data_IF_031511266230
#
_entry.id   IF_031511266230
#
_cell.length_a   1.000
_cell.length_b   1.000
_cell.length_c   1.000
_cell.angle_alpha   90.00
_cell.angle_beta   90.00
_cell.angle_gamma   90.00
#
_symmetry.space_group_name_H-M   'P 1'
#
loop_
_entity.id
_entity.type
_entity.pdbx_description
1 polymer ?
#
# COMPACT_ATOMS: atom_id res chain seq x y z
N UNK A 1 -29.79 104.84 -67.62
CA UNK A 1 -30.01 103.24 -67.84
C UNK A 1 -28.77 102.81 -66.89
N UNK A 2 -29.67 102.55 -65.73
CA UNK A 2 -29.63 102.32 -64.40
C UNK A 2 -29.61 100.17 -64.26
N UNK A 3 -30.68 100.31 -65.12
CA UNK A 3 -30.36 98.33 -65.07
C UNK A 3 -29.54 97.50 -64.97
N UNK A 4 -29.11 97.77 -66.04
CA UNK A 4 -27.62 96.89 -66.15
C UNK A 4 -26.58 96.65 -65.06
N UNK A 5 -26.77 97.99 -64.27
CA UNK A 5 -25.85 98.18 -62.99
C UNK A 5 -26.54 97.20 -61.77
N UNK A 6 -28.02 97.08 -61.55
CA UNK A 6 -28.26 96.53 -60.56
C UNK A 6 -28.62 95.18 -61.00
N UNK A 7 -28.79 94.43 -62.12
CA UNK A 7 -28.20 93.30 -62.61
C UNK A 7 -27.19 92.38 -62.46
N UNK A 8 -26.11 93.44 -62.61
CA UNK A 8 -24.77 93.09 -61.90
C UNK A 8 -24.91 92.37 -60.79
N UNK A 9 -25.48 93.46 -59.96
CA UNK A 9 -25.13 93.77 -58.44
C UNK A 9 -25.94 92.44 -57.86
N UNK A 10 -26.93 92.58 -58.74
CA UNK A 10 -27.84 91.10 -58.05
C UNK A 10 -27.03 89.33 -58.01
N UNK A 11 -26.22 89.69 -59.48
CA UNK A 11 -25.32 88.48 -59.82
C UNK A 11 -24.39 88.22 -59.03
N UNK A 12 -23.88 89.09 -58.40
CA UNK A 12 -23.04 88.97 -57.72
C UNK A 12 -23.22 88.87 -56.15
N UNK A 13 -24.36 89.14 -55.82
CA UNK A 13 -24.83 88.81 -54.85
C UNK A 13 -25.58 87.69 -54.21
N UNK A 14 -25.64 86.93 -55.68
CA UNK A 14 -25.99 85.75 -55.50
C UNK A 14 -24.77 84.69 -55.72
N UNK A 15 -24.21 84.81 -56.15
CA UNK A 15 -22.82 84.45 -56.68
C UNK A 15 -21.75 84.13 -55.19
N UNK A 16 -22.20 85.15 -54.62
CA UNK A 16 -21.49 85.26 -53.04
C UNK A 16 -22.64 84.13 -51.80
N UNK A 17 -23.74 84.52 -52.18
CA UNK A 17 -24.56 83.36 -51.53
C UNK A 17 -24.70 81.70 -51.48
N UNK A 18 -24.22 81.63 -52.70
CA UNK A 18 -23.92 80.46 -53.12
C UNK A 18 -22.58 80.02 -52.72
N UNK A 19 -21.65 80.46 -53.02
CA UNK A 19 -20.02 80.56 -52.65
C UNK A 19 -20.59 79.93 -50.63
N UNK A 20 -21.06 81.09 -50.04
CA UNK A 20 -21.54 81.11 -48.85
C UNK A 20 -22.18 79.40 -48.27
N UNK A 21 -22.95 79.53 -49.02
CA UNK A 21 -23.81 77.92 -49.23
C UNK A 21 -22.65 76.86 -48.83
N UNK A 22 -22.23 76.45 -50.38
CA UNK A 22 -21.62 75.72 -50.64
C UNK A 22 -20.41 75.65 -49.75
N UNK A 23 -19.63 76.97 -48.59
CA UNK A 23 -18.73 76.64 -47.88
C UNK A 23 -19.25 76.00 -46.21
N UNK A 24 -20.76 76.48 -46.30
CA UNK A 24 -21.49 76.43 -45.24
C UNK A 24 -21.78 74.50 -44.87
N UNK A 25 -21.87 74.01 -46.83
CA UNK A 25 -22.15 72.58 -46.63
C UNK A 25 -21.13 71.79 -46.60
N UNK A 26 -20.23 72.35 -46.77
CA UNK A 26 -18.56 71.26 -47.26
C UNK A 26 -18.09 71.47 -45.56
N UNK A 27 -18.82 72.34 -44.38
CA UNK A 27 -18.72 72.77 -42.93
C UNK A 27 -18.83 71.62 -42.65
N UNK A 28 -20.46 71.10 -42.79
CA UNK A 28 -21.36 70.38 -42.39
C UNK A 28 -20.65 69.13 -42.51
N UNK A 29 -20.20 68.75 -43.88
CA UNK A 29 -20.17 67.39 -44.38
C UNK A 29 -18.98 67.21 -43.92
N UNK A 30 -17.90 68.35 -43.27
CA UNK A 30 -16.50 67.39 -42.63
C UNK A 30 -17.18 67.43 -41.20
N UNK A 31 -18.01 68.41 -40.87
CA UNK A 31 -18.19 68.02 -39.40
C UNK A 31 -18.87 66.54 -39.08
N UNK A 32 -19.61 66.31 -39.76
CA UNK A 32 -20.66 64.76 -40.13
C UNK A 32 -19.62 64.12 -40.38
N UNK A 33 -18.49 63.67 -40.91
CA UNK A 33 -17.38 62.96 -41.41
C UNK A 33 -16.37 62.72 -40.09
N UNK A 34 -16.05 63.92 -39.52
CA UNK A 34 -15.27 63.39 -37.92
C UNK A 34 -16.22 62.70 -37.11
N UNK A 35 -17.67 63.22 -36.84
CA UNK A 35 -18.24 62.58 -36.19
C UNK A 35 -18.85 61.24 -36.37
N UNK A 36 -18.72 60.31 -37.78
CA UNK A 36 -18.76 59.33 -38.28
C UNK A 36 -17.77 58.94 -38.21
N UNK A 37 -16.55 59.25 -38.31
CA UNK A 37 -15.01 58.20 -37.97
C UNK A 37 -15.01 58.14 -36.30
N UNK A 38 -15.65 58.85 -35.43
CA UNK A 38 -15.00 59.23 -34.27
C UNK A 38 -16.29 58.06 -33.51
N UNK A 39 -16.98 57.88 -34.06
CA UNK A 39 -18.27 56.86 -33.46
C UNK A 39 -18.07 55.43 -34.09
N UNK A 40 -17.12 55.23 -35.70
CA UNK A 40 -16.35 54.03 -36.19
C UNK A 40 -15.40 53.32 -34.91
N UNK A 41 -14.52 54.01 -35.05
CA UNK A 41 -13.63 54.03 -34.03
C UNK A 41 -14.11 54.01 -32.57
N UNK A 42 -15.31 54.36 -31.84
CA UNK A 42 -15.65 54.22 -30.68
C UNK A 42 -16.04 52.72 -30.98
N UNK A 43 -17.05 52.08 -31.79
CA UNK A 43 -17.70 51.40 -32.12
C UNK A 43 -16.46 49.73 -32.29
N UNK A 44 -15.67 49.85 -32.63
CA UNK A 44 -14.67 49.25 -33.11
C UNK A 44 -13.77 48.78 -31.51
N UNK A 45 -13.16 49.82 -30.77
CA UNK A 45 -13.04 49.21 -29.95
C UNK A 45 -13.36 49.18 -28.76
N UNK A 46 -15.09 49.29 -28.72
CA UNK A 46 -15.90 48.85 -27.62
C UNK A 46 -16.07 47.07 -27.80
N UNK A 47 -16.49 46.65 -29.48
CA UNK A 47 -16.35 45.39 -29.85
C UNK A 47 -14.92 44.78 -29.59
N UNK A 48 -14.10 45.09 -29.58
CA UNK A 48 -12.58 44.83 -29.25
C UNK A 48 -12.70 44.43 -27.94
N UNK A 49 -12.57 45.49 -27.17
CA UNK A 49 -12.48 45.18 -25.66
C UNK A 49 -13.63 43.72 -25.29
N UNK A 50 -15.06 44.02 -25.63
CA UNK A 50 -16.12 42.96 -25.50
C UNK A 50 -15.62 41.73 -25.90
N UNK A 51 -14.94 41.37 -26.94
CA UNK A 51 -14.31 40.23 -27.25
C UNK A 51 -13.41 39.59 -26.62
N UNK A 52 -12.12 40.77 -26.03
CA UNK A 52 -10.66 40.32 -25.18
C UNK A 52 -12.16 39.97 -24.01
N UNK A 53 -13.18 40.63 -23.56
CA UNK A 53 -13.48 39.96 -22.13
C UNK A 53 -14.44 38.82 -22.12
N UNK A 54 -15.36 38.79 -23.51
CA UNK A 54 -15.37 36.95 -23.50
C UNK A 54 -14.71 35.79 -24.14
N UNK A 55 -13.56 36.33 -24.26
CA UNK A 55 -12.48 35.31 -24.68
C UNK A 55 -11.96 35.08 -23.38
N UNK A 56 -11.94 36.15 -22.78
CA UNK A 56 -11.40 35.49 -20.62
C UNK A 56 -12.52 34.99 -20.35
N UNK A 57 -13.33 35.39 -20.37
CA UNK A 57 -14.52 34.52 -19.88
C UNK A 57 -14.41 33.07 -20.36
N UNK A 58 -14.34 32.73 -21.48
CA UNK A 58 -14.39 31.33 -21.81
C UNK A 58 -13.07 30.78 -21.53
N UNK A 59 -11.91 30.96 -21.41
CA UNK A 59 -10.84 30.96 -21.01
C UNK A 59 -10.39 30.64 -19.62
N UNK A 60 -11.48 31.13 -18.48
CA UNK A 60 -11.47 30.91 -17.27
C UNK A 60 -12.21 30.20 -17.00
N UNK A 61 -13.89 29.91 -17.57
CA UNK A 61 -14.58 28.60 -17.58
C UNK A 61 -13.92 27.64 -18.16
N UNK A 62 -12.90 27.39 -18.91
CA UNK A 62 -12.58 26.22 -19.64
C UNK A 62 -11.34 25.86 -18.76
N UNK A 63 -10.88 26.55 -17.86
CA UNK A 63 -9.99 26.48 -16.44
C UNK A 63 -10.20 25.82 -15.59
N UNK A 64 -11.24 26.24 -15.13
CA UNK A 64 -12.32 26.13 -13.98
C UNK A 64 -12.68 24.79 -14.23
N UNK A 65 -13.19 24.38 -15.49
CA UNK A 65 -13.85 22.95 -15.73
C UNK A 65 -12.82 21.64 -15.42
N UNK A 66 -11.92 22.30 -16.23
CA UNK A 66 -9.84 21.53 -16.07
C UNK A 66 -9.81 21.39 -14.54
N UNK A 67 -9.29 22.39 -13.41
CA UNK A 67 -9.28 21.90 -12.54
C UNK A 67 -10.50 21.05 -11.69
N UNK A 68 -11.60 21.56 -11.96
CA UNK A 68 -12.59 20.95 -10.91
C UNK A 68 -12.67 19.48 -11.44
N UNK A 69 -12.13 18.70 -12.71
CA UNK A 69 -12.34 17.86 -13.01
C UNK A 69 -11.32 16.99 -12.71
N UNK A 70 -9.81 17.83 -12.98
CA UNK A 70 -8.40 17.16 -11.65
C UNK A 70 -8.67 17.20 -10.28
N UNK A 71 -9.35 18.15 -9.36
CA UNK A 71 -10.08 17.95 -8.19
C UNK A 71 -10.70 16.82 -8.01
N UNK A 72 -11.92 16.59 -8.81
CA UNK A 72 -12.74 15.20 -8.98
C UNK A 72 -11.95 13.96 -8.99
N UNK A 73 -10.79 14.17 -9.59
CA UNK A 73 -10.65 12.68 -10.16
C UNK A 73 -8.76 12.82 -8.93
N UNK A 74 -8.63 13.25 -8.43
CA UNK A 74 -7.57 13.50 -6.99
C UNK A 74 -8.63 12.77 -5.68
N UNK A 75 -9.38 13.64 -5.58
CA UNK A 75 -10.45 13.42 -4.35
C UNK A 75 -10.66 11.60 -4.80
N UNK A 76 -11.50 11.45 -5.79
CA UNK A 76 -11.58 9.78 -5.90
C UNK A 76 -10.34 8.95 -6.10
N UNK A 77 -9.14 9.45 -6.07
CA UNK A 77 -7.98 8.57 -6.28
C UNK A 77 -7.40 8.77 -4.85
N UNK A 78 -7.59 9.94 -3.93
CA UNK A 78 -7.79 10.25 -2.20
C UNK A 78 -8.56 8.95 -1.64
N UNK A 79 -9.30 8.84 -1.77
CA UNK A 79 -10.58 7.57 -1.39
C UNK A 79 -10.08 6.25 -1.40
N UNK A 80 -9.89 6.19 -2.75
CA UNK A 80 -9.32 4.65 -2.70
C UNK A 80 -7.95 4.27 -2.52
N UNK A 81 -7.12 5.11 -2.22
CA UNK A 81 -6.13 5.20 -1.45
C UNK A 81 -6.35 5.16 -0.07
N UNK A 82 -7.36 5.74 0.27
CA UNK A 82 -7.41 5.76 1.86
C UNK A 82 -8.27 4.07 2.12
N UNK A 83 -9.16 3.78 0.82
CA UNK A 83 -9.63 2.55 1.48
C UNK A 83 -8.78 1.32 1.37
N UNK A 84 -7.59 1.12 0.52
CA UNK A 84 -6.84 0.85 0.28
C UNK A 84 -5.95 0.38 1.52
N UNK A 85 -5.37 1.61 1.93
CA UNK A 85 -4.52 1.40 3.85
C UNK A 85 -5.43 1.11 4.68
N UNK A 86 -6.57 1.26 4.70
CA UNK A 86 -7.41 1.01 5.81
C UNK A 86 -7.52 -0.73 5.28
N UNK A 87 -8.04 -1.06 4.00
CA UNK A 87 -7.60 -2.95 4.18
C UNK A 87 -6.39 -3.27 4.75
N UNK A 88 -5.71 -2.44 4.35
CA UNK A 88 -4.07 -3.01 4.33
C UNK A 88 -3.64 -3.27 5.55
N UNK A 89 -4.24 -2.09 6.55
CA UNK A 89 -3.94 -2.35 8.24
C UNK A 89 -4.93 -3.53 9.07
N UNK A 90 -6.18 -3.60 8.68
CA UNK A 90 -6.60 -4.70 8.41
C UNK A 90 -6.12 -6.10 8.56
N UNK A 91 -5.89 -6.43 7.29
CA UNK A 91 -4.67 -7.34 7.21
C UNK A 91 -3.58 -7.82 7.66
N UNK A 92 -3.05 -6.30 8.38
CA UNK A 92 -1.62 -6.13 9.16
C UNK A 92 -2.24 -6.64 10.62
N UNK A 93 -3.06 -6.12 10.96
CA UNK A 93 -3.69 -6.26 12.76
C UNK A 93 -3.97 -7.78 12.93
N UNK A 94 -4.84 -8.80 11.53
CA UNK A 94 -4.71 -9.97 11.60
C UNK A 94 -3.93 -11.00 11.84
N UNK A 95 -2.55 -10.45 10.69
CA UNK A 95 -0.92 -10.98 10.62
C UNK A 95 -0.72 -11.24 11.75
N UNK A 96 -0.94 -9.76 13.09
CA UNK A 96 0.01 -9.80 14.29
C UNK A 96 -0.94 -10.74 14.98
N UNK A 97 -2.28 -10.81 14.93
CA UNK A 97 -3.52 -11.78 15.82
C UNK A 97 -2.96 -13.05 15.66
N UNK A 98 -2.42 -13.60 14.40
CA UNK A 98 -2.36 -15.26 14.23
C UNK A 98 -1.28 -15.50 14.38
N UNK A 99 0.07 -14.66 14.31
CA UNK A 99 1.45 -15.00 14.62
C UNK A 99 1.48 -14.38 16.05
N UNK A 100 0.58 -14.35 16.97
CA UNK A 100 0.72 -14.21 18.42
C UNK A 100 -0.55 -15.68 18.56
N UNK A 101 -1.33 -15.74 18.29
CA UNK A 101 -1.75 -17.41 18.21
C UNK A 101 -1.07 -18.39 18.10
N UNK A 102 -0.67 -18.37 17.02
CA UNK A 102 0.24 -19.53 16.79
C UNK A 102 2.12 -19.62 17.61
N UNK A 103 1.84 -18.49 18.02
CA UNK A 103 3.66 -18.63 19.15
C UNK A 103 2.91 -19.52 20.30
N UNK A 104 2.02 -18.71 20.52
CA UNK A 104 0.87 -19.45 22.00
C UNK A 104 0.78 -20.79 21.69
N UNK A 105 0.13 -21.45 20.53
CA UNK A 105 -0.17 -22.66 20.08
C UNK A 105 1.20 -23.79 20.39
N UNK A 106 2.37 -23.33 19.81
CA UNK A 106 3.57 -23.44 19.79
C UNK A 106 4.42 -23.69 20.96
N UNK A 107 4.23 -22.79 22.12
CA UNK A 107 4.44 -22.76 23.47
C UNK A 107 3.90 -23.96 24.07
N UNK A 108 2.45 -23.44 23.50
CA UNK A 108 1.82 -25.31 24.36
C UNK A 108 1.96 -26.87 23.86
N UNK A 109 2.32 -26.88 22.77
CA UNK A 109 2.41 -27.81 22.22
C UNK A 109 4.28 -28.11 22.53
N UNK A 110 5.16 -27.24 23.18
CA UNK A 110 6.34 -27.37 23.17
C UNK A 110 6.47 -27.88 24.85
N UNK A 111 5.78 -27.55 25.72
CA UNK A 111 5.27 -27.79 27.01
C UNK A 111 4.45 -29.17 27.27
N UNK A 112 3.61 -29.34 26.46
CA UNK A 112 3.21 -30.68 25.92
C UNK A 112 4.19 -31.99 25.59
N UNK A 113 4.76 -31.66 24.68
CA UNK A 113 5.99 -32.05 24.63
C UNK A 113 6.28 -32.78 25.46
N UNK A 114 7.40 -31.46 26.10
CA UNK A 114 8.02 -31.73 27.62
C UNK A 114 7.47 -33.19 28.20
N UNK A 115 6.40 -32.26 28.37
CA UNK A 115 5.81 -33.29 30.02
C UNK A 115 5.36 -34.61 29.23
N UNK A 116 5.26 -35.18 28.04
CA UNK A 116 5.25 -36.48 27.92
C UNK A 116 6.11 -36.97 28.02
N UNK A 117 7.59 -36.23 27.68
CA UNK A 117 8.81 -37.06 27.63
C UNK A 117 9.32 -37.32 28.82
N UNK A 118 8.99 -36.46 29.92
CA UNK A 118 9.38 -36.71 31.31
C UNK A 118 8.10 -37.64 31.71
N UNK A 119 7.50 -38.11 31.91
CA UNK A 119 6.49 -39.62 31.56
C UNK A 119 7.05 -40.37 30.48
N UNK A 120 6.95 -40.19 29.63
CA UNK A 120 7.49 -41.33 29.21
C UNK A 120 9.05 -41.97 29.58
N UNK A 121 10.13 -41.03 30.38
CA UNK A 121 11.33 -41.57 31.03
C UNK A 121 11.01 -41.87 32.05
N UNK A 122 9.76 -41.87 32.92
CA UNK A 122 9.23 -41.84 34.31
C UNK A 122 8.88 -43.55 34.26
N UNK A 123 8.11 -43.66 33.18
CA UNK A 123 7.32 -44.87 32.98
C UNK A 123 8.36 -45.82 32.24
N UNK A 124 9.31 -45.71 31.86
CA UNK A 124 10.46 -46.16 30.86
C UNK A 124 11.33 -46.93 32.19
N UNK A 125 11.93 -45.92 33.50
CA UNK A 125 12.47 -46.42 34.85
C UNK A 125 11.50 -47.61 35.39
N UNK A 126 10.27 -47.02 35.67
CA UNK A 126 9.29 -48.25 36.48
C UNK A 126 9.66 -49.20 35.82
N UNK A 127 8.78 -50.15 34.25
CA UNK A 127 8.91 -50.78 33.50
C UNK A 127 10.19 -51.73 33.50
N UNK A 128 11.49 -50.87 33.37
CA UNK A 128 12.66 -51.33 33.67
C UNK A 128 13.07 -52.38 35.33
N UNK A 129 12.58 -51.27 35.93
CA UNK A 129 12.76 -51.58 37.59
C UNK A 129 11.85 -53.10 37.42
N UNK A 130 10.86 -53.08 37.41
CA UNK A 130 9.64 -54.09 37.10
C UNK A 130 10.39 -55.95 36.39
N UNK A 131 11.07 -55.25 35.25
CA UNK A 131 11.61 -56.09 34.82
C UNK A 131 13.04 -57.11 35.61
N UNK A 132 13.15 -56.28 35.91
CA UNK A 132 14.83 -56.77 37.01
C UNK A 132 14.40 -56.81 38.17
N UNK A 133 13.12 -56.83 38.74
CA UNK A 133 12.54 -57.46 40.11
C UNK A 133 11.86 -58.57 39.22
N UNK A 134 11.12 -58.87 38.81
CA UNK A 134 10.56 -59.70 37.92
C UNK A 134 11.77 -60.95 37.52
N UNK A 135 12.73 -60.61 37.03
CA UNK A 135 13.95 -61.98 36.58
C UNK A 135 14.44 -61.99 37.90
N UNK A 136 14.22 -61.32 39.09
CA UNK A 136 15.52 -61.95 39.97
C UNK A 136 13.78 -62.98 40.94
N UNK A 137 12.72 -62.27 41.00
CA UNK A 137 11.69 -63.34 40.95
C UNK A 137 11.76 -64.46 40.36
N UNK A 138 12.25 -64.82 39.13
CA UNK A 138 12.31 -66.20 38.42
C UNK A 138 13.50 -66.61 38.74
N UNK A 139 14.45 -65.99 39.06
CA UNK A 139 16.09 -66.11 39.14
C UNK A 139 15.92 -67.42 40.72
N UNK A 140 15.34 -66.80 41.87
CA UNK A 140 14.86 -66.91 42.88
C UNK A 140 13.64 -68.39 42.80
N UNK A 141 12.58 -68.37 41.90
CA UNK A 141 11.75 -69.23 42.06
C UNK A 141 12.68 -70.56 41.30
N UNK A 142 13.70 -70.35 39.96
CA UNK A 142 14.62 -71.43 39.42
C UNK A 142 15.17 -71.99 40.58
N UNK A 143 15.55 -71.42 41.75
CA UNK A 143 16.68 -71.97 42.45
C UNK A 143 15.61 -72.71 43.91
N UNK A 144 14.30 -72.44 43.91
CA UNK A 144 13.30 -73.71 44.39
C UNK A 144 13.67 -74.65 43.84
N UNK A 145 13.58 -74.78 42.08
CA UNK A 145 13.24 -75.27 41.05
C UNK A 145 14.92 -76.45 41.06
N UNK A 146 15.73 -76.44 42.44
CA UNK A 146 17.19 -76.83 42.28
C UNK A 146 17.27 -78.30 43.53
N UNK A 147 15.56 -77.86 44.46
CA UNK A 147 15.29 -78.78 45.10
C UNK A 147 14.09 -79.36 44.76
N UNK A 148 13.12 -78.85 44.14
CA UNK A 148 12.06 -80.04 43.74
C UNK A 148 12.67 -80.97 42.76
N UNK A 149 12.69 -82.57 42.95
CA UNK A 149 12.64 -83.32 42.02
C UNK A 149 12.58 -82.78 40.10
N UNK A 150 13.85 -83.06 39.53
CA UNK A 150 13.01 -82.61 37.60
C UNK A 150 12.52 -83.66 37.44
N UNK A 151 13.05 -84.51 38.40
CA UNK A 151 12.27 -86.17 37.41
C UNK A 151 11.16 -86.14 37.53
N UNK A 152 10.49 -85.62 38.27
CA UNK A 152 8.96 -85.57 38.78
C UNK A 152 8.01 -84.58 37.12
N UNK A 153 6.85 -84.88 37.45
CA UNK A 153 6.00 -84.71 36.40
C UNK A 153 5.67 -83.43 37.06
N UNK A 154 4.85 -83.25 37.89
CA UNK A 154 5.32 -81.52 38.93
C UNK A 154 5.73 -80.68 38.59
N UNK A 155 7.42 -81.65 39.26
CA UNK A 155 8.45 -80.67 38.92
C UNK A 155 8.64 -79.76 37.90
N UNK A 156 8.77 -80.66 36.76
CA UNK A 156 8.74 -80.05 35.53
C UNK A 156 7.93 -79.35 35.00
N UNK A 157 6.72 -79.22 35.61
CA UNK A 157 5.55 -78.68 35.00
C UNK A 157 6.18 -76.97 36.42
N UNK A 158 6.38 -77.23 37.61
CA UNK A 158 6.29 -76.22 38.44
C UNK A 158 7.77 -75.37 37.63
N UNK A 159 8.60 -75.91 37.30
CA UNK A 159 9.76 -75.25 36.91
C UNK A 159 9.99 -74.62 35.62
N UNK A 160 8.86 -74.79 34.36
CA UNK A 160 8.88 -74.79 33.44
C UNK A 160 9.77 -75.18 32.78
N UNK A 161 10.75 -76.62 32.74
CA UNK A 161 11.41 -76.89 31.69
C UNK A 161 11.35 -77.33 30.68
N UNK A 162 10.76 -76.62 29.67
CA UNK A 162 10.16 -76.89 28.61
C UNK A 162 10.87 -77.91 27.68
N UNK A 163 9.79 -79.61 27.86
CA UNK A 163 10.61 -80.26 27.23
C UNK A 163 11.36 -79.78 25.78
N UNK A 164 12.66 -79.94 25.35
CA UNK A 164 13.13 -79.56 24.60
C UNK A 164 12.53 -79.59 22.61
N UNK A 165 11.38 -80.35 23.05
CA UNK A 165 10.22 -80.56 21.71
C UNK A 165 9.39 -79.39 21.43
N UNK A 166 8.92 -78.57 21.91
CA UNK A 166 8.25 -77.29 21.51
C UNK A 166 9.13 -75.69 21.50
N UNK A 167 10.13 -75.88 20.88
CA UNK A 167 11.33 -74.82 20.53
C UNK A 167 10.40 -74.17 19.02
N UNK A 168 9.03 -74.42 19.04
CA UNK A 168 8.53 -73.64 17.61
C UNK A 168 9.19 -71.70 17.86
N UNK A 169 9.62 -71.68 16.27
CA UNK A 169 10.71 -70.54 15.82
C UNK A 169 10.88 -69.31 16.27
N UNK A 170 11.65 -68.97 17.44
CA UNK A 170 11.79 -67.16 17.61
C UNK A 170 11.25 -66.60 16.10
N UNK A 171 10.74 -65.53 16.70
CA UNK A 171 10.15 -64.78 15.57
C UNK A 171 10.75 -63.52 15.46
N UNK A 172 12.28 -63.74 14.42
CA UNK A 172 13.04 -62.77 13.97
C UNK A 172 12.92 -61.36 14.81
N UNK A 173 14.26 -61.01 15.37
CA UNK A 173 15.53 -60.31 15.22
C UNK A 173 15.54 -59.15 15.23
N UNK A 174 16.03 -58.22 15.58
CA UNK A 174 15.56 -57.25 16.44
C UNK A 174 15.69 -55.57 14.76
N UNK A 175 14.86 -55.39 14.49
CA UNK A 175 14.32 -54.23 13.83
C UNK A 175 15.12 -52.87 14.21
N UNK A 176 16.56 -52.98 14.45
CA UNK A 176 17.59 -51.56 14.65
C UNK A 176 16.73 -51.10 13.27
N UNK A 177 15.67 -50.55 13.46
CA UNK A 177 15.21 -49.08 13.14
C UNK A 177 16.65 -48.11 12.85
N UNK A 178 17.27 -48.16 11.57
CA UNK A 178 18.15 -47.21 11.32
C UNK A 178 17.96 -46.16 11.82
N UNK A 179 18.98 -45.46 12.31
CA UNK A 179 18.83 -44.25 12.90
C UNK A 179 19.53 -43.25 11.84
N UNK A 180 18.08 -43.05 10.40
CA UNK A 180 18.47 -42.08 9.64
C UNK A 180 18.56 -40.87 10.35
N UNK A 181 20.60 -40.46 10.44
CA UNK A 181 20.82 -39.39 10.71
C UNK A 181 20.56 -38.58 8.94
N UNK A 182 19.17 -38.18 8.80
CA UNK A 182 19.18 -37.43 7.81
C UNK A 182 19.79 -36.19 7.68
N UNK A 183 20.71 -36.20 7.32
CA UNK A 183 21.64 -35.36 6.54
C UNK A 183 21.38 -33.56 7.04
N UNK A 184 22.37 -33.40 7.87
CA UNK A 184 22.48 -32.20 7.57
C UNK A 184 22.87 -31.29 6.20
N UNK A 185 21.74 -31.07 5.81
CA UNK A 185 22.00 -30.04 4.98
C UNK A 185 22.66 -28.83 5.38
N UNK A 186 23.78 -29.05 5.09
CA UNK A 186 25.02 -27.92 5.17
C UNK A 186 24.99 -27.21 3.56
N UNK A 187 24.14 -26.33 3.16
CA UNK A 187 24.28 -25.62 2.37
C UNK A 187 24.35 -23.86 2.37
N UNK A 188 25.15 -23.21 1.86
CA UNK A 188 25.75 -21.98 2.56
C UNK A 188 24.86 -20.72 2.50
N UNK A 189 25.31 -20.33 3.34
CA UNK A 189 25.49 -18.96 3.59
C UNK A 189 25.21 -18.01 2.35
N UNK A 190 24.22 -17.86 1.16
CA UNK A 190 24.76 -16.55 0.74
C UNK A 190 24.67 -15.16 1.14
N UNK A 191 26.00 -14.95 1.61
CA UNK A 191 26.33 -13.28 1.60
C UNK A 191 26.25 -12.64 0.64
N UNK A 192 25.57 -11.71 0.13
CA UNK A 192 25.35 -11.28 -0.52
C UNK A 192 25.44 -9.57 -0.22
N UNK A 193 26.54 -8.85 0.20
CA UNK A 193 26.45 -8.06 0.95
C UNK A 193 27.00 -6.84 -0.60
N UNK A 194 25.92 -6.09 -0.66
CA UNK A 194 25.73 -5.12 -1.98
C UNK A 194 24.88 -4.32 -1.85
N UNK A 195 24.86 -2.87 -1.22
CA UNK A 195 23.50 -2.07 -1.77
C UNK A 195 23.84 -0.64 -0.93
N UNK A 196 25.41 -0.02 -0.48
CA UNK A 196 26.04 1.15 -0.36
C UNK A 196 24.80 2.12 -1.50
N UNK A 197 24.00 2.86 -0.70
CA UNK A 197 23.41 3.47 -1.41
C UNK A 197 23.79 4.89 -0.38
N UNK A 198 24.27 6.00 -1.67
CA UNK A 198 25.09 7.11 -1.06
C UNK A 198 24.48 7.97 -0.74
N UNK A 199 24.95 9.00 0.31
CA UNK A 199 24.49 9.75 1.06
C UNK A 199 24.07 11.27 0.17
N UNK A 200 22.99 11.66 0.79
CA UNK A 200 22.24 13.04 0.06
C UNK A 200 22.58 13.77 1.55
N UNK A 201 23.35 14.73 1.58
CA UNK A 201 23.33 15.44 2.38
C UNK A 201 22.67 16.77 2.53
N UNK A 202 21.33 17.39 3.07
CA UNK A 202 21.97 19.22 2.98
C UNK A 202 20.77 19.54 1.75
N UNK A 203 19.39 19.55 2.51
CA UNK A 203 19.01 20.78 2.45
C UNK A 203 18.47 21.75 3.71
N UNK A 204 19.42 22.67 3.83
CA UNK A 204 19.75 23.52 4.51
C UNK A 204 18.11 24.18 4.57
N UNK A 205 17.04 24.35 5.72
CA UNK A 205 15.68 24.78 6.10
C UNK A 205 16.11 26.34 6.27
N UNK A 206 15.81 26.74 5.27
CA UNK A 206 16.47 28.89 5.72
C UNK A 206 15.21 28.92 7.07
N UNK A 207 16.10 29.49 7.68
CA UNK A 207 15.76 30.42 9.14
C UNK A 207 14.28 31.18 8.70
N UNK A 208 13.17 31.26 9.58
CA UNK A 208 12.10 31.85 9.44
C UNK A 208 12.80 33.44 9.83
N UNK A 209 12.62 34.15 8.78
CA UNK A 209 12.73 35.42 9.35
C UNK A 209 11.27 36.12 9.99
N UNK A 210 11.80 36.74 10.82
CA UNK A 210 10.91 37.17 11.63
C UNK A 210 10.21 38.91 10.86
N UNK A 211 9.35 38.90 10.62
CA UNK A 211 8.50 40.10 10.75
C UNK A 211 6.31 40.23 11.29
N UNK A 212 6.74 40.21 12.61
CA UNK A 212 5.65 40.66 13.40
C UNK A 212 5.43 41.75 13.72
N UNK A 213 5.02 42.74 12.56
CA UNK A 213 4.11 43.75 12.42
C UNK A 213 3.46 44.23 11.36
N UNK A 214 2.41 43.89 11.27
CA UNK A 214 1.21 44.64 10.68
C UNK A 214 -0.28 44.51 11.34
N UNK A 215 0.03 45.49 12.57
CA UNK A 215 -1.68 45.59 13.15
C UNK A 215 -1.40 47.21 12.83
N UNK A 216 -2.30 47.44 11.71
CA UNK A 216 -2.68 48.69 10.63
C UNK A 216 -4.34 48.37 10.61
N UNK A 217 -5.15 49.31 11.72
CA UNK A 217 -6.21 49.61 11.22
C UNK A 217 -7.56 48.83 10.85
#
# INVERSE_FOLDING_TARGET
MKFPALLLGFVLVCSLGIAGYIHTRRKQELQLSKQASFIDIKFRVTRDVLGEYQDQLIQFSTQMDKTKTEVDNLTKDLDQAKTSVNKKKADIDNCKGDKKRLTDEIAAAVSEEKHKQDEFVKVKSQWTTEIDSLHKQLEQDSTLCKYIDKASEEGKKLCKIKDPQNAEPKPKGPEAENPKAEEAKAAPKVDEPKAAIPVEPKVDQPKPDENPNVAVE
#
